data_IF_570210590381
#
_entry.id   IF_570210590381
#
_cell.length_a   1.000
_cell.length_b   1.000
_cell.length_c   1.000
_cell.angle_alpha   90.00
_cell.angle_beta   90.00
_cell.angle_gamma   90.00
#
_symmetry.space_group_name_H-M   'P 1'
#
loop_
_entity.id
_entity.type
_entity.pdbx_description
1 polymer ?
#
# COMPACT_ATOMS: atom_id res chain seq x y z
N UNK A 1 -39.94 8.32 38.50
CA UNK A 1 -41.03 8.49 38.76
C UNK A 1 -41.83 7.54 39.60
N UNK A 2 -42.83 7.83 40.61
CA UNK A 2 -43.15 6.80 41.08
C UNK A 2 -42.32 6.22 43.03
N UNK A 3 -42.49 6.88 43.75
CA UNK A 3 -42.34 6.26 44.91
C UNK A 3 -43.32 5.89 45.58
N UNK A 4 -43.47 4.97 46.47
CA UNK A 4 -44.80 3.53 47.01
C UNK A 4 -45.62 4.84 47.57
N UNK A 5 -46.92 4.88 46.80
CA UNK A 5 -47.85 5.89 47.58
C UNK A 5 -48.16 4.84 49.12
N UNK A 6 -48.50 5.61 50.20
CA UNK A 6 -49.41 5.47 51.34
C UNK A 6 -50.48 4.90 50.74
N UNK A 7 -51.20 3.91 51.59
CA UNK A 7 -52.86 3.58 51.48
C UNK A 7 -53.55 4.52 51.84
N UNK A 8 -54.92 4.25 51.06
CA UNK A 8 -55.96 5.33 51.59
C UNK A 8 -56.24 5.54 52.90
N UNK A 9 -56.16 6.43 53.98
CA UNK A 9 -56.91 6.20 54.92
C UNK A 9 -58.32 6.88 55.10
N UNK A 10 -59.34 6.15 54.96
CA UNK A 10 -60.72 6.18 55.05
C UNK A 10 -61.86 5.31 55.05
N UNK A 11 -62.35 4.58 55.63
CA UNK A 11 -63.58 3.87 56.05
C UNK A 11 -64.79 4.91 54.94
N UNK A 12 -65.10 4.22 53.60
CA UNK A 12 -66.39 5.06 53.00
C UNK A 12 -67.58 4.96 53.78
N UNK A 13 -68.03 6.29 54.79
CA UNK A 13 -69.52 6.44 54.68
C UNK A 13 -70.42 6.14 53.72
N UNK A 14 -71.29 4.99 53.51
CA UNK A 14 -72.64 4.94 52.76
C UNK A 14 -73.80 3.81 53.44
N UNK A 15 -74.35 4.35 54.05
CA UNK A 15 -76.03 4.57 53.76
C UNK A 15 -76.72 2.74 54.53
N UNK A 16 -77.49 3.66 55.21
CA UNK A 16 -78.52 1.96 55.35
C UNK A 16 -79.63 1.27 54.87
N UNK A 17 -78.83 0.30 53.76
CA UNK A 17 -79.40 -1.21 53.38
C UNK A 17 -79.17 -1.60 52.39
N UNK A 18 -78.54 -2.90 52.72
CA UNK A 18 -78.23 -3.97 51.76
C UNK A 18 -77.07 -4.81 51.96
N UNK A 19 -76.84 -5.79 52.74
CA UNK A 19 -75.91 -6.19 53.35
C UNK A 19 -74.80 -7.13 52.36
N UNK A 20 -75.46 -6.73 50.87
CA UNK A 20 -73.93 -7.64 50.24
C UNK A 20 -72.92 -6.99 49.34
N UNK A 21 -72.84 -5.85 49.12
CA UNK A 21 -71.69 -5.43 47.99
C UNK A 21 -71.16 -4.53 48.96
N UNK A 22 -70.25 -5.26 49.80
CA UNK A 22 -69.28 -3.89 50.86
C UNK A 22 -67.76 -4.50 50.53
N UNK A 23 -67.86 -5.86 49.62
CA UNK A 23 -66.47 -6.22 49.21
C UNK A 23 -66.03 -6.14 47.48
N UNK A 24 -66.48 -5.03 46.70
CA UNK A 24 -66.70 -5.22 45.22
C UNK A 24 -66.11 -4.13 45.43
N UNK A 25 -65.43 -3.01 45.64
CA UNK A 25 -64.82 -1.60 45.89
C UNK A 25 -63.11 -1.87 46.07
N UNK A 26 -63.22 -2.91 46.92
CA UNK A 26 -61.69 -3.39 46.88
C UNK A 26 -60.90 -4.29 45.79
N UNK A 27 -59.81 -3.41 45.10
CA UNK A 27 -59.48 -4.10 44.05
C UNK A 27 -57.89 -4.84 44.60
N UNK A 28 -57.60 -5.77 44.64
CA UNK A 28 -56.52 -6.28 45.49
C UNK A 28 -55.18 -6.54 44.02
N UNK A 29 -54.94 -5.64 43.92
CA UNK A 29 -53.79 -4.98 42.95
C UNK A 29 -52.31 -5.81 43.79
N UNK A 30 -51.27 -6.31 42.52
CA UNK A 30 -49.70 -6.17 43.21
C UNK A 30 -49.02 -5.75 44.17
N UNK A 31 -49.61 -4.18 44.30
CA UNK A 31 -48.99 -3.24 45.50
C UNK A 31 -49.95 -3.77 46.68
N UNK A 32 -50.94 -3.98 46.94
CA UNK A 32 -51.73 -4.15 47.69
C UNK A 32 -51.02 -5.39 48.40
N UNK A 33 -50.83 -6.71 47.61
CA UNK A 33 -50.31 -8.11 48.20
C UNK A 33 -48.71 -7.91 48.70
N UNK A 34 -47.72 -6.84 48.00
CA UNK A 34 -46.79 -6.73 48.42
C UNK A 34 -46.89 -5.76 49.64
N UNK A 35 -47.62 -4.66 49.83
CA UNK A 35 -47.95 -4.13 51.31
C UNK A 35 -48.51 -4.79 52.45
N UNK A 36 -48.99 -5.69 52.42
CA UNK A 36 -49.41 -6.82 53.26
C UNK A 36 -48.25 -7.39 54.69
N UNK A 37 -48.35 -6.67 55.71
CA UNK A 37 -47.48 -7.24 56.60
C UNK A 37 -47.28 -8.04 57.29
N UNK A 38 -48.38 -9.56 56.83
CA UNK A 38 -48.90 -10.07 57.65
C UNK A 38 -48.59 -11.33 56.39
N UNK A 39 -48.18 -12.71 56.80
CA UNK A 39 -47.81 -13.98 55.91
C UNK A 39 -48.67 -14.82 56.76
N UNK A 40 -49.73 -15.78 56.02
CA UNK A 40 -50.54 -16.81 56.44
C UNK A 40 -49.95 -17.64 56.31
N UNK A 41 -49.55 -18.92 57.54
CA UNK A 41 -48.90 -20.49 57.73
C UNK A 41 -49.79 -21.01 56.26
N UNK A 42 -49.34 -22.01 55.67
CA UNK A 42 -50.00 -23.19 54.58
C UNK A 42 -50.33 -24.10 55.40
N UNK A 43 -51.68 -24.74 54.83
CA UNK A 43 -52.32 -25.69 55.46
C UNK A 43 -51.16 -26.78 56.05
N UNK A 44 -49.79 -27.72 55.66
CA UNK A 44 -49.37 -28.14 56.30
C UNK A 44 -48.28 -27.62 57.02
N UNK A 45 -47.85 -26.43 57.35
CA UNK A 45 -47.52 -26.21 58.52
C UNK A 45 -47.91 -25.94 60.07
N UNK A 46 -49.34 -25.73 59.09
CA UNK A 46 -50.57 -25.61 60.76
C UNK A 46 -50.73 -27.40 61.51
N UNK A 47 -50.01 -28.05 60.52
CA UNK A 47 -50.42 -29.43 61.33
C UNK A 47 -49.06 -29.67 62.25
N UNK A 48 -47.72 -29.29 62.26
CA UNK A 48 -46.98 -29.22 63.27
C UNK A 48 -46.76 -29.04 64.44
N UNK A 49 -47.41 -28.09 64.38
CA UNK A 49 -47.89 -27.39 66.03
C UNK A 49 -48.76 -26.12 66.37
N UNK A 50 -49.28 -26.09 67.40
CA UNK A 50 -50.53 -25.26 67.60
C UNK A 50 -50.15 -23.77 68.06
N UNK A 51 -49.28 -23.30 67.00
CA UNK A 51 -49.22 -22.01 66.84
C UNK A 51 -50.19 -20.74 66.25
N UNK A 52 -50.39 -19.81 66.59
CA UNK A 52 -50.79 -18.49 66.14
C UNK A 52 -50.50 -18.80 64.22
N UNK A 53 -52.00 -18.10 63.92
CA UNK A 53 -51.96 -18.34 62.40
C UNK A 53 -51.32 -17.78 61.72
N UNK A 54 -50.63 -16.59 61.91
CA UNK A 54 -50.04 -15.46 61.10
C UNK A 54 -48.17 -15.01 62.13
N UNK A 55 -47.80 -14.61 61.20
CA UNK A 55 -45.86 -14.52 61.23
C UNK A 55 -45.94 -13.11 60.03
N UNK A 56 -45.18 -12.05 61.05
CA UNK A 56 -44.49 -11.16 61.02
C UNK A 56 -43.78 -11.06 59.30
N UNK A 57 -43.63 -10.60 58.41
CA UNK A 57 -42.49 -10.61 56.97
C UNK A 57 -41.53 -9.94 57.22
N UNK A 58 -40.11 -10.02 57.29
CA UNK A 58 -38.95 -9.42 57.62
C UNK A 58 -38.92 -8.58 56.22
N UNK A 59 -38.02 -7.54 56.67
CA UNK A 59 -38.26 -6.48 55.64
C UNK A 59 -37.07 -7.10 54.34
N UNK A 60 -37.36 -6.65 52.97
CA UNK A 60 -36.22 -6.86 51.76
C UNK A 60 -34.83 -5.79 51.99
N UNK A 61 -34.15 -6.16 52.46
CA UNK A 61 -32.53 -6.02 52.53
C UNK A 61 -32.27 -5.90 51.03
N UNK A 62 -32.13 -5.02 50.30
CA UNK A 62 -31.33 -4.61 48.85
C UNK A 62 -30.41 -4.09 49.21
N UNK A 63 -28.87 -4.74 49.74
CA UNK A 63 -27.95 -4.91 49.34
C UNK A 63 -27.07 -5.94 48.37
N UNK A 64 -26.92 -4.66 47.14
CA UNK A 64 -25.97 -5.53 46.07
C UNK A 64 -24.75 -5.99 46.74
N UNK A 65 -25.04 -7.79 46.87
CA UNK A 65 -23.85 -8.46 47.19
C UNK A 65 -22.10 -8.11 47.09
N UNK A 66 -21.52 -7.83 47.97
CA UNK A 66 -19.86 -7.88 47.51
C UNK A 66 -19.14 -8.76 46.68
N UNK A 67 -19.97 -9.87 46.39
CA UNK A 67 -19.77 -10.79 45.42
C UNK A 67 -19.81 -10.05 43.85
N UNK A 68 -21.12 -9.25 43.72
CA UNK A 68 -21.52 -8.92 42.52
C UNK A 68 -20.38 -7.26 42.37
N UNK A 69 -19.73 -7.19 42.81
CA UNK A 69 -18.74 -5.56 42.75
C UNK A 69 -17.74 -6.29 42.86
N UNK A 70 -17.25 -7.83 43.23
CA UNK A 70 -16.03 -8.02 42.89
C UNK A 70 -15.94 -8.80 41.38
N UNK A 71 -16.96 -9.51 40.84
CA UNK A 71 -17.51 -9.83 39.77
C UNK A 71 -17.16 -8.66 39.02
N UNK A 72 -17.19 -7.58 38.62
CA UNK A 72 -17.44 -6.59 37.95
C UNK A 72 -16.02 -5.70 37.66
N UNK A 73 -15.57 -5.84 38.81
CA UNK A 73 -13.90 -5.31 39.38
C UNK A 73 -12.82 -6.43 38.25
N UNK A 74 -13.47 -8.05 38.55
CA UNK A 74 -12.60 -9.12 37.69
C UNK A 74 -12.83 -8.61 36.45
N UNK A 75 -13.89 -8.67 35.65
CA UNK A 75 -14.11 -8.09 34.43
C UNK A 75 -13.78 -6.72 33.79
N UNK A 76 -13.94 -5.92 34.69
CA UNK A 76 -12.61 -4.51 34.22
C UNK A 76 -11.38 -4.56 34.24
N UNK A 77 -10.82 -5.32 35.32
CA UNK A 77 -9.41 -5.99 35.08
C UNK A 77 -9.49 -6.78 33.79
N UNK A 78 -9.80 -8.03 33.65
CA UNK A 78 -9.66 -8.31 32.60
C UNK A 78 -9.76 -7.97 30.75
N UNK A 79 -11.14 -7.02 30.43
CA UNK A 79 -11.12 -6.06 29.79
C UNK A 79 -9.58 -4.99 29.72
N UNK A 80 -9.30 -4.29 30.67
CA UNK A 80 -8.14 -3.47 30.98
C UNK A 80 -7.16 -4.35 30.50
N UNK A 81 -6.34 -5.48 30.95
CA UNK A 81 -5.55 -6.34 30.51
C UNK A 81 -6.04 -6.49 28.80
N UNK A 82 -7.24 -6.92 28.25
CA UNK A 82 -7.20 -7.37 26.93
C UNK A 82 -6.96 -6.18 26.12
N UNK A 83 -7.33 -4.75 26.27
CA UNK A 83 -6.81 -3.71 26.01
C UNK A 83 -5.36 -3.33 25.70
N UNK A 84 -4.83 -3.57 26.98
CA UNK A 84 -3.40 -3.09 27.79
C UNK A 84 -2.80 -3.94 26.12
N UNK A 85 -3.21 -5.50 26.62
CA UNK A 85 -1.98 -6.39 25.29
C UNK A 85 -2.17 -6.16 24.30
N UNK A 86 -3.70 -5.93 23.76
CA UNK A 86 -3.73 -5.63 22.11
C UNK A 86 -3.52 -4.32 22.14
N UNK A 87 -3.45 -2.95 22.52
CA UNK A 87 -2.48 -1.75 22.19
C UNK A 87 -0.75 -1.85 22.52
N UNK A 88 -0.66 -2.30 22.92
CA UNK A 88 1.08 -2.92 23.33
C UNK A 88 1.32 -4.66 22.95
N UNK A 89 1.34 -5.12 21.84
CA UNK A 89 2.08 -6.19 21.22
C UNK A 89 3.22 -6.64 21.66
N UNK A 90 3.11 -7.40 22.83
CA UNK A 90 4.54 -8.09 23.40
C UNK A 90 5.50 -8.79 22.45
N UNK A 91 4.98 -9.17 21.27
CA UNK A 91 5.22 -10.18 19.73
C UNK A 91 6.53 -9.50 18.80
N UNK A 92 6.37 -8.33 18.86
CA UNK A 92 7.23 -7.73 18.03
C UNK A 92 8.06 -6.82 19.28
N UNK A 93 9.29 -7.81 19.33
CA UNK A 93 10.83 -7.22 20.02
C UNK A 93 11.12 -6.65 18.37
N UNK A 94 11.02 -5.32 18.53
CA UNK A 94 11.99 -4.55 17.55
C UNK A 94 13.43 -5.42 16.89
N UNK A 95 13.06 -6.52 16.17
CA UNK A 95 14.12 -6.41 15.54
C UNK A 95 15.04 -4.94 14.60
N UNK A 96 15.54 -4.54 15.37
CA UNK A 96 16.01 -3.28 15.21
C UNK A 96 16.38 -3.24 13.02
N UNK A 97 15.45 -2.08 12.76
CA UNK A 97 15.00 -2.52 11.26
C UNK A 97 16.29 -2.29 10.44
N UNK A 98 16.85 -3.03 9.81
CA UNK A 98 18.09 -2.74 9.34
C UNK A 98 18.18 -1.75 8.57
N UNK A 99 18.83 -0.82 8.58
CA UNK A 99 18.46 0.69 7.84
C UNK A 99 18.78 0.05 6.39
N UNK A 100 18.00 0.99 5.79
CA UNK A 100 17.61 0.37 4.02
C UNK A 100 18.65 1.36 3.24
N UNK A 101 19.10 0.58 2.39
CA UNK A 101 20.65 1.39 1.28
C UNK A 101 20.07 2.33 0.93
N UNK A 102 20.89 3.24 0.46
CA UNK A 102 19.98 4.47 -0.27
C UNK A 102 20.50 4.26 -1.78
N UNK A 103 19.54 4.19 -2.40
CA UNK A 103 19.64 3.64 -4.21
C UNK A 103 21.15 4.11 -4.97
N UNK A 104 21.36 3.62 -5.55
CA UNK A 104 22.60 3.81 -6.43
C UNK A 104 22.33 3.75 -8.02
N UNK A 105 22.55 4.70 -8.36
CA UNK A 105 22.00 4.45 -10.01
C UNK A 105 23.31 5.06 -10.79
N UNK A 106 23.04 4.32 -11.88
CA UNK A 106 23.79 4.12 -13.25
C UNK A 106 23.00 4.54 -14.68
N UNK A 107 23.35 5.75 -15.06
CA UNK A 107 21.90 6.00 -16.79
C UNK A 107 23.30 6.60 -17.40
N UNK A 108 22.85 5.72 -18.66
CA UNK A 108 24.27 5.43 -19.68
C UNK A 108 23.11 5.41 -20.95
N UNK A 109 23.43 7.38 -21.45
CA UNK A 109 22.83 7.64 -22.55
C UNK A 109 23.67 6.82 -23.82
N UNK A 110 22.99 5.99 -24.76
CA UNK A 110 23.45 5.28 -26.30
C UNK A 110 22.99 6.43 -27.22
N UNK A 111 24.44 7.01 -27.75
CA UNK A 111 24.60 7.10 -29.28
C UNK A 111 24.22 6.65 -30.20
N UNK A 112 23.69 6.99 -31.25
CA UNK A 112 23.60 5.94 -32.76
C UNK A 112 24.46 6.69 -33.24
N UNK A 113 24.76 5.10 -34.28
CA UNK A 113 26.06 5.98 -35.06
C UNK A 113 25.97 6.57 -36.28
N UNK A 114 24.64 6.84 -36.62
CA UNK A 114 23.76 7.34 -38.25
C UNK A 114 22.82 8.38 -37.90
N UNK A 115 21.88 8.39 -38.66
CA UNK A 115 20.41 9.41 -38.58
C UNK A 115 19.72 8.21 -37.89
N UNK A 116 19.03 8.55 -36.94
CA UNK A 116 18.10 8.22 -36.32
C UNK A 116 17.06 7.76 -37.10
N UNK A 117 16.38 6.34 -36.88
CA UNK A 117 15.33 6.56 -38.39
C UNK A 117 13.79 6.91 -37.98
N UNK A 118 13.19 6.87 -39.06
CA UNK A 118 11.73 6.97 -38.39
C UNK A 118 10.63 7.09 -39.53
N UNK A 119 9.34 6.81 -39.10
CA UNK A 119 8.28 6.64 -40.14
C UNK A 119 7.00 6.93 -39.93
N UNK A 120 6.10 7.57 -40.69
CA UNK A 120 4.86 8.39 -40.51
C UNK A 120 4.47 7.12 -39.66
N UNK A 121 4.43 5.80 -39.88
CA UNK A 121 3.63 4.48 -38.72
C UNK A 121 4.36 4.43 -37.61
N UNK A 122 3.98 4.08 -36.65
CA UNK A 122 4.69 3.53 -35.37
C UNK A 122 4.59 2.03 -35.65
N UNK A 123 3.79 1.42 -36.02
CA UNK A 123 3.12 0.12 -36.60
C UNK A 123 4.13 -0.39 -36.97
N UNK A 124 4.39 -0.24 -38.22
CA UNK A 124 5.28 -0.48 -38.86
C UNK A 124 6.50 -0.36 -38.35
N UNK A 125 7.25 0.62 -37.46
CA UNK A 125 8.31 0.94 -36.95
C UNK A 125 8.52 -0.43 -36.28
N UNK A 126 7.68 -0.74 -35.33
CA UNK A 126 7.44 -1.69 -33.98
C UNK A 126 7.44 -3.18 -35.19
N UNK A 127 7.33 -3.36 -35.71
CA UNK A 127 7.01 -4.63 -36.99
C UNK A 127 8.55 -4.87 -37.69
N UNK A 128 9.07 -3.35 -37.87
CA UNK A 128 10.71 -3.85 -38.68
C UNK A 128 11.74 -3.85 -37.39
N UNK A 129 11.58 -3.58 -36.20
CA UNK A 129 12.46 -3.69 -35.37
C UNK A 129 12.76 -4.77 -33.85
N UNK A 130 13.90 -4.97 -33.62
CA UNK A 130 14.17 -6.07 -32.53
C UNK A 130 12.93 -6.06 -31.97
N UNK A 131 11.89 -5.47 -31.36
CA UNK A 131 10.76 -4.65 -30.83
C UNK A 131 9.54 -5.86 -31.34
N UNK A 132 9.61 -6.20 -32.38
CA UNK A 132 8.17 -6.55 -33.11
C UNK A 132 7.68 -7.94 -32.34
N UNK A 133 8.66 -8.54 -31.88
CA UNK A 133 8.05 -10.29 -30.92
C UNK A 133 7.68 -9.52 -29.69
N UNK A 134 8.01 -8.44 -28.93
CA UNK A 134 7.46 -7.77 -27.80
C UNK A 134 6.36 -7.82 -27.81
N UNK A 135 5.37 -8.31 -26.15
CA UNK A 135 4.06 -8.13 -25.66
C UNK A 135 4.00 -6.36 -25.37
N UNK A 136 3.19 -6.31 -25.85
CA UNK A 136 2.42 -4.69 -25.39
C UNK A 136 1.96 -4.85 -23.65
N UNK A 137 2.43 -3.56 -23.39
CA UNK A 137 2.44 -3.06 -22.03
C UNK A 137 2.66 -4.17 -20.76
N UNK A 138 1.76 -4.78 -19.94
CA UNK A 138 2.39 -5.22 -18.62
C UNK A 138 2.32 -6.55 -19.13
N UNK A 139 2.08 -6.79 -20.08
CA UNK A 139 1.70 -8.62 -20.53
C UNK A 139 3.60 -8.82 -20.85
N UNK A 140 4.21 -7.45 -21.29
CA UNK A 140 5.43 -8.20 -21.19
C UNK A 140 6.36 -8.14 -20.14
N UNK A 141 5.61 -8.03 -18.71
CA UNK A 141 6.46 -8.07 -17.66
C UNK A 141 5.31 -9.81 -16.96
N UNK A 142 6.15 -10.78 -17.05
CA UNK A 142 5.40 -12.09 -17.04
C UNK A 142 5.63 -12.53 -15.59
N UNK A 143 5.09 -12.83 -14.75
CA UNK A 143 5.28 -13.21 -13.03
C UNK A 143 5.92 -14.83 -13.52
N UNK A 144 7.16 -15.00 -13.15
CA UNK A 144 7.73 -16.47 -13.13
C UNK A 144 6.99 -17.55 -12.12
N UNK A 145 7.55 -18.18 -12.98
CA UNK A 145 6.50 -19.79 -11.75
C UNK A 145 7.74 -19.49 -10.48
N UNK A 146 6.68 -19.21 -9.40
CA UNK A 146 7.88 -18.93 -8.00
C UNK A 146 7.49 -20.23 -7.11
N UNK A 147 8.11 -20.27 -5.88
CA UNK A 147 8.22 -21.86 -5.20
C UNK A 147 8.69 -21.59 -3.90
N UNK A 148 8.27 -21.50 -2.72
CA UNK A 148 8.60 -21.39 -1.66
C UNK A 148 10.21 -21.38 -1.22
N UNK A 149 10.73 -20.99 -0.56
CA UNK A 149 12.53 -20.73 -0.52
C UNK A 149 12.91 -21.39 0.84
N UNK A 150 14.15 -21.50 1.60
CA UNK A 150 14.13 -21.81 3.04
C UNK A 150 13.44 -20.76 3.92
N UNK A 151 13.24 -19.64 4.21
CA UNK A 151 13.08 -18.67 5.22
C UNK A 151 11.33 -17.88 4.73
N UNK A 152 10.95 -17.88 3.11
CA UNK A 152 10.03 -17.39 2.52
C UNK A 152 8.64 -18.39 1.91
N UNK A 153 7.93 -18.09 2.46
CA UNK A 153 6.77 -19.00 1.90
C UNK A 153 6.40 -18.48 0.60
N UNK A 154 6.24 -19.45 -0.74
CA UNK A 154 5.90 -19.70 -1.90
C UNK A 154 4.61 -17.78 -2.31
N UNK A 155 3.42 -17.80 -1.43
CA UNK A 155 2.65 -16.67 -0.92
C UNK A 155 3.52 -15.00 -0.96
N UNK A 156 5.11 -15.18 0.19
CA UNK A 156 5.51 -14.22 0.34
C UNK A 156 6.79 -14.06 -0.99
N UNK A 157 6.91 -14.62 -1.73
CA UNK A 157 7.68 -14.63 -2.80
C UNK A 157 6.61 -14.32 -4.09
N UNK A 158 5.83 -14.43 -4.28
CA UNK A 158 4.54 -13.67 -5.60
C UNK A 158 4.01 -12.68 -4.83
N UNK A 159 4.37 -12.30 -4.06
CA UNK A 159 3.65 -10.81 -3.47
C UNK A 159 4.98 -9.93 -3.39
N UNK A 160 5.92 -10.61 -3.31
CA UNK A 160 7.15 -9.32 -3.82
C UNK A 160 7.70 -9.25 -5.21
N UNK A 161 7.27 -10.48 -6.00
CA UNK A 161 7.41 -10.25 -7.42
C UNK A 161 6.05 -9.29 -8.12
N UNK A 162 4.65 -9.43 -7.26
CA UNK A 162 3.77 -8.83 -8.10
C UNK A 162 4.40 -7.14 -7.36
N UNK A 163 4.82 -6.77 -6.33
CA UNK A 163 5.25 -5.38 -5.74
C UNK A 163 6.12 -4.80 -7.03
N UNK A 164 7.07 -5.64 -7.13
CA UNK A 164 7.86 -5.20 -8.50
C UNK A 164 7.59 -5.28 -9.58
N UNK A 165 6.65 -5.89 -10.02
CA UNK A 165 5.81 -5.85 -11.68
C UNK A 165 5.06 -4.47 -11.55
N UNK A 166 4.08 -4.27 -10.21
CA UNK A 166 3.33 -2.88 -10.36
C UNK A 166 4.23 -1.60 -10.67
N UNK A 167 5.42 -1.68 -9.85
CA UNK A 167 6.46 -0.42 -9.57
C UNK A 167 7.29 -0.84 -10.96
N UNK A 168 7.17 -1.32 -11.73
CA UNK A 168 7.80 -1.57 -12.98
C UNK A 168 6.87 -0.76 -14.20
N UNK A 169 5.73 -1.20 -14.16
CA UNK A 169 3.78 -0.66 -14.41
C UNK A 169 4.44 0.72 -14.48
N UNK A 170 4.05 0.93 -13.10
CA UNK A 170 3.76 2.47 -12.52
C UNK A 170 5.52 3.35 -13.13
N UNK A 171 6.24 2.60 -13.12
CA UNK A 171 7.58 3.80 -13.15
C UNK A 171 8.18 3.52 -15.12
N UNK A 172 7.37 2.70 -15.44
CA UNK A 172 7.82 2.86 -17.36
C UNK A 172 6.58 3.21 -17.76
N UNK A 173 5.68 2.59 -17.87
CA UNK A 173 4.64 2.54 -18.80
C UNK A 173 3.37 3.14 -18.78
N UNK A 174 3.29 4.03 -17.10
CA UNK A 174 2.18 5.50 -17.37
C UNK A 174 2.51 6.54 -18.08
N UNK A 175 1.58 6.89 -18.97
CA UNK A 175 2.29 8.19 -19.84
C UNK A 175 1.96 9.57 -18.84
N UNK A 176 1.66 9.33 -17.88
CA UNK A 176 1.99 10.53 -16.90
C UNK A 176 3.10 10.91 -16.24
N UNK A 177 3.59 9.57 -16.06
CA UNK A 177 5.11 9.52 -15.68
C UNK A 177 6.22 9.28 -17.00
N UNK A 178 6.17 9.07 -18.19
CA UNK A 178 6.81 9.11 -19.24
C UNK A 178 6.84 10.10 -19.85
N UNK A 179 5.79 10.86 -20.17
CA UNK A 179 5.81 12.04 -20.52
C UNK A 179 5.07 13.29 -19.66
N UNK A 180 5.04 12.57 -18.78
CA UNK A 180 4.75 13.82 -18.06
C UNK A 180 5.19 14.09 -16.58
N UNK A 181 5.34 14.83 -15.76
CA UNK A 181 5.64 15.48 -14.47
C UNK A 181 5.34 14.69 -12.96
N UNK A 182 4.82 13.74 -13.02
CA UNK A 182 3.65 13.15 -11.66
C UNK A 182 4.46 11.84 -11.32
N UNK A 183 5.40 11.21 -10.88
CA UNK A 183 6.20 10.14 -10.35
C UNK A 183 5.22 9.40 -9.05
N UNK A 184 4.17 10.41 -8.58
CA UNK A 184 3.34 9.80 -7.61
C UNK A 184 2.89 8.25 -7.12
N UNK A 185 2.49 7.90 -7.86
CA UNK A 185 2.35 6.36 -7.93
C UNK A 185 3.49 5.29 -8.08
N UNK A 186 4.52 5.61 -8.34
CA UNK A 186 5.80 5.06 -8.27
C UNK A 186 6.62 4.73 -6.76
N UNK A 187 6.53 6.86 -6.45
CA UNK A 187 7.10 6.61 -4.82
C UNK A 187 5.81 6.56 -3.94
N UNK A 188 4.72 6.20 -3.90
CA UNK A 188 3.70 6.04 -3.09
C UNK A 188 4.23 3.95 -2.82
N UNK A 189 4.87 3.54 -3.77
CA UNK A 189 5.32 2.35 -3.29
C UNK A 189 6.33 1.95 -2.45
N UNK A 190 7.40 3.21 -2.69
CA UNK A 190 8.51 2.99 -2.32
C UNK A 190 9.28 3.37 -0.69
N UNK A 191 9.89 2.21 -0.11
CA UNK A 191 10.18 2.36 1.46
C UNK A 191 10.50 3.76 2.02
N UNK A 192 9.74 4.05 3.06
CA UNK A 192 9.62 5.26 3.50
C UNK A 192 10.94 6.14 3.68
N UNK A 193 12.00 4.82 4.48
CA UNK A 193 13.48 5.57 4.53
C UNK A 193 13.84 6.12 3.09
N UNK A 194 13.66 5.45 1.67
CA UNK A 194 14.15 6.17 0.71
C UNK A 194 13.15 7.36 0.09
N UNK A 195 12.44 7.90 1.18
CA UNK A 195 11.78 8.89 -0.08
C UNK A 195 12.10 9.92 -0.06
N UNK A 196 13.38 10.44 1.39
CA UNK A 196 13.60 11.29 0.98
C UNK A 196 15.03 11.62 -0.15
N UNK A 197 16.07 10.83 -0.84
CA UNK A 197 16.31 10.35 -1.33
C UNK A 197 15.68 10.37 -3.04
N UNK A 198 14.63 10.16 -2.44
CA UNK A 198 13.75 10.03 -4.04
C UNK A 198 13.06 11.56 -4.29
N UNK A 199 12.74 12.03 -3.11
CA UNK A 199 12.38 13.23 -3.18
C UNK A 199 13.80 14.27 -3.94
N UNK A 200 14.44 14.45 -3.05
CA UNK A 200 16.01 15.11 -3.48
C UNK A 200 16.19 14.73 -4.93
N UNK A 201 15.86 14.01 -5.98
CA UNK A 201 16.21 13.52 -6.70
C UNK A 201 15.35 14.44 -7.65
N UNK A 202 14.22 14.57 -7.49
CA UNK A 202 13.06 15.41 -8.10
C UNK A 202 13.07 17.19 -8.00
N UNK A 203 13.97 17.28 -6.77
CA UNK A 203 13.78 18.52 -6.47
C UNK A 203 15.47 19.25 -7.03
N UNK A 204 16.08 18.25 -6.62
CA UNK A 204 18.08 18.72 -7.08
C UNK A 204 18.57 17.80 -8.10
N UNK A 205 17.84 17.48 -9.51
CA UNK A 205 18.58 16.50 -10.10
C UNK A 205 19.94 16.58 -10.50
N UNK A 206 21.13 15.18 -9.95
CA UNK A 206 22.17 15.12 -10.03
C UNK A 206 22.78 14.51 -11.08
N UNK A 207 23.71 14.14 -11.58
CA UNK A 207 24.58 13.35 -11.95
C UNK A 207 25.72 12.71 -11.10
N UNK A 208 25.62 12.20 -9.88
CA UNK A 208 26.17 11.81 -8.94
C UNK A 208 26.19 10.34 -8.81
N UNK A 209 25.26 9.72 -9.47
CA UNK A 209 24.92 8.37 -9.29
C UNK A 209 23.91 8.18 -7.97
N UNK A 210 22.99 9.07 -7.48
CA UNK A 210 22.11 9.03 -6.37
C UNK A 210 21.02 9.59 -6.52
N UNK A 211 20.63 11.03 -7.42
CA UNK A 211 20.02 11.76 -7.04
C UNK A 211 19.35 12.33 -8.58
N UNK A 212 19.62 11.36 -9.63
CA UNK A 212 18.92 11.11 -11.10
C UNK A 212 17.12 10.74 -10.99
N UNK A 213 16.40 11.14 -11.06
CA UNK A 213 15.18 10.84 -11.22
C UNK A 213 14.68 9.71 -12.66
N UNK A 214 16.08 10.04 -13.27
CA UNK A 214 15.55 8.85 -14.62
C UNK A 214 15.89 7.28 -14.43
N UNK A 215 17.11 7.12 -13.08
CA UNK A 215 17.35 6.04 -12.27
C UNK A 215 15.87 5.94 -11.61
N UNK A 216 15.13 6.10 -11.00
CA UNK A 216 13.46 5.90 -10.18
C UNK A 216 12.49 5.31 -11.38
N UNK A 217 12.28 6.09 -12.33
CA UNK A 217 11.42 6.07 -13.22
C UNK A 217 11.76 6.57 -14.75
N UNK A 218 10.72 6.22 -15.84
CA UNK A 218 11.42 6.10 -17.54
C UNK A 218 10.65 8.08 -17.30
N UNK A 219 11.59 9.25 -17.17
CA UNK A 219 11.12 10.31 -17.70
C UNK A 219 11.49 10.84 -18.83
N UNK A 220 11.17 10.81 -20.29
CA UNK A 220 11.60 11.96 -21.23
C UNK A 220 10.87 13.01 -21.72
N UNK A 221 11.79 14.03 -22.02
CA UNK A 221 11.62 15.53 -21.80
C UNK A 221 10.52 15.49 -22.58
N UNK A 222 9.20 16.33 -22.31
CA UNK A 222 7.98 16.67 -22.44
C UNK A 222 8.21 18.04 -23.79
N UNK A 223 9.12 18.77 -23.85
CA UNK A 223 9.33 19.75 -24.52
C UNK A 223 9.78 18.91 -25.61
N UNK A 224 10.13 18.07 -25.92
CA UNK A 224 11.00 17.38 -27.09
C UNK A 224 10.47 16.09 -27.59
N UNK A 225 9.63 15.35 -26.92
CA UNK A 225 9.10 14.54 -27.33
C UNK A 225 7.67 13.70 -26.71
N UNK A 226 6.65 13.29 -27.44
CA UNK A 226 5.06 12.70 -27.15
C UNK A 226 4.66 11.40 -27.69
N UNK A 227 4.62 10.52 -26.51
CA UNK A 227 3.95 9.06 -27.29
C UNK A 227 3.38 9.32 -28.63
N UNK A 228 3.99 8.77 -29.71
CA UNK A 228 3.21 8.42 -30.62
C UNK A 228 1.99 7.12 -30.94
N UNK A 229 2.10 6.55 -29.70
CA UNK A 229 1.34 4.88 -29.75
C UNK A 229 1.30 4.59 -28.21
N UNK A 230 0.20 4.34 -27.51
CA UNK A 230 0.85 3.87 -26.13
C UNK A 230 0.50 2.42 -25.87
N UNK A 231 1.14 1.90 -27.42
CA UNK A 231 1.12 0.46 -27.01
C UNK A 231 2.65 0.35 -27.10
N UNK A 232 3.33 0.69 -25.59
CA UNK A 232 4.53 0.36 -25.75
C UNK A 232 5.00 -0.44 -25.62
N UNK A 233 5.99 -1.80 -25.84
CA UNK A 233 6.71 -2.82 -26.42
C UNK A 233 7.09 -2.73 -25.40
N UNK A 234 6.99 -4.40 -24.54
CA UNK A 234 8.41 -4.66 -23.38
C UNK A 234 8.46 -6.44 -23.73
N UNK A 235 10.03 -6.46 -23.14
CA UNK A 235 10.30 -7.76 -22.55
C UNK A 235 11.35 -7.47 -21.60
N UNK A 236 11.40 -9.16 -21.13
CA UNK A 236 11.81 -8.82 -19.79
C UNK A 236 11.77 -9.99 -18.64
N UNK A 237 12.02 -10.40 -17.69
CA UNK A 237 11.62 -11.17 -16.87
C UNK A 237 11.89 -10.77 -15.13
N UNK A 238 11.87 -11.20 -13.94
CA UNK A 238 11.85 -11.05 -13.12
C UNK A 238 12.30 -12.40 -12.24
N UNK A 239 13.00 -12.30 -11.12
CA UNK A 239 13.51 -13.20 -10.28
C UNK A 239 14.24 -12.90 -9.53
N UNK A 240 13.57 -13.82 -8.06
CA UNK A 240 13.02 -13.56 -6.95
C UNK A 240 14.46 -14.79 -6.31
N UNK A 241 15.02 -14.25 -5.42
CA UNK A 241 16.05 -15.13 -4.71
C UNK A 241 16.33 -14.74 -3.42
N UNK A 242 16.29 -15.83 -2.19
CA UNK A 242 16.41 -15.28 -0.85
C UNK A 242 17.92 -15.20 -0.66
N UNK A 243 18.16 -13.58 -0.34
CA UNK A 243 19.74 -13.24 -0.18
C UNK A 243 19.74 -13.38 1.46
N UNK A 244 19.01 -13.69 2.38
CA UNK A 244 19.54 -14.00 4.06
C UNK A 244 17.98 -14.50 4.46
N UNK A 245 18.00 -15.06 5.90
CA UNK A 245 16.74 -15.83 6.46
C UNK A 245 15.88 -14.72 6.51
N UNK A 246 16.39 -13.11 6.30
CA UNK A 246 15.35 -12.17 7.03
C UNK A 246 15.01 -10.86 5.56
N UNK A 247 15.81 -11.52 3.79
CA UNK A 247 15.46 -10.26 2.92
C UNK A 247 15.39 -11.66 1.71
N UNK A 248 13.98 -10.75 1.16
CA UNK A 248 14.12 -11.70 -0.56
C UNK A 248 14.54 -10.58 -1.50
N UNK A 249 15.42 -11.11 -2.36
CA UNK A 249 15.83 -9.73 -3.24
C UNK A 249 14.95 -10.69 -4.86
N UNK A 250 14.79 -9.63 -5.60
CA UNK A 250 14.45 -9.43 -6.20
C UNK A 250 14.76 -8.65 -7.51
N UNK A 251 15.23 -9.19 -8.65
CA UNK A 251 16.03 -8.73 -10.10
C UNK A 251 15.17 -8.64 -11.12
N UNK A 252 15.07 -7.26 -11.71
CA UNK A 252 14.02 -7.05 -13.01
C UNK A 252 15.06 -6.67 -14.44
N UNK A 253 14.87 -7.36 -15.24
CA UNK A 253 15.79 -7.03 -16.11
C UNK A 253 14.81 -6.86 -17.32
N UNK A 254 14.22 -5.62 -17.79
CA UNK A 254 13.45 -4.95 -18.49
C UNK A 254 13.76 -4.16 -19.64
N UNK A 255 13.53 -4.53 -20.94
CA UNK A 255 13.50 -3.52 -22.16
C UNK A 255 12.25 -2.99 -22.62
N UNK A 256 12.18 -1.64 -22.40
CA UNK A 256 10.96 -1.01 -23.08
C UNK A 256 11.31 -0.23 -24.62
N UNK A 257 10.35 -0.07 -25.17
CA UNK A 257 10.18 0.75 -26.50
C UNK A 257 9.26 1.38 -26.72
N UNK A 258 9.55 2.58 -26.93
CA UNK A 258 8.43 3.46 -27.23
C UNK A 258 8.45 4.09 -28.30
N UNK A 259 7.52 4.12 -29.22
CA UNK A 259 7.21 5.01 -30.40
C UNK A 259 6.85 6.34 -29.94
N UNK A 260 7.93 7.80 -30.37
CA UNK A 260 7.97 9.02 -30.50
C UNK A 260 7.53 9.48 -31.40
N UNK A 261 6.94 10.98 -31.35
CA UNK A 261 6.88 11.68 -32.00
C UNK A 261 7.78 13.36 -31.18
N UNK A 262 8.12 14.33 -32.16
CA UNK A 262 8.35 15.54 -31.72
C UNK A 262 7.42 16.44 -31.17
N UNK A 263 7.36 17.15 -30.05
CA UNK A 263 6.23 17.93 -29.40
C UNK A 263 5.95 19.48 -30.52
N UNK A 264 4.73 19.13 -30.85
CA UNK A 264 4.06 20.38 -31.43
C UNK A 264 4.32 19.96 -33.02
N UNK A 265 4.92 19.01 -33.58
CA UNK A 265 4.79 18.17 -34.82
C UNK A 265 3.63 18.13 -35.47
N UNK A 266 3.83 18.21 -36.98
CA UNK A 266 2.14 18.12 -37.89
C UNK A 266 2.07 16.51 -37.13
N UNK A 267 0.92 16.18 -38.16
CA UNK A 267 0.08 14.88 -38.27
C UNK A 267 0.96 13.80 -38.87
N UNK A 268 1.86 14.15 -39.89
CA UNK A 268 2.54 13.69 -41.24
C UNK A 268 4.21 13.62 -40.36
N UNK A 269 4.69 14.23 -39.09
CA UNK A 269 5.89 14.21 -38.55
C UNK A 269 6.28 12.79 -38.45
N UNK A 270 7.58 12.28 -38.77
CA UNK A 270 7.80 10.76 -38.92
C UNK A 270 7.95 10.37 -37.49
N UNK A 271 7.41 9.22 -36.38
CA UNK A 271 7.63 8.87 -35.04
C UNK A 271 9.16 8.22 -35.10
N UNK A 272 9.92 7.99 -34.12
CA UNK A 272 10.69 7.16 -34.22
C UNK A 272 10.66 6.03 -32.71
N UNK A 273 11.44 4.89 -32.67
CA UNK A 273 11.99 3.90 -32.21
C UNK A 273 12.52 4.55 -30.62
N UNK A 274 12.38 4.71 -29.55
CA UNK A 274 12.78 4.98 -28.41
C UNK A 274 13.04 3.99 -27.36
N UNK A 275 14.30 3.43 -26.85
CA UNK A 275 14.98 1.89 -26.23
C UNK A 275 14.82 2.46 -25.25
N UNK A 276 14.54 1.57 -23.57
CA UNK A 276 15.58 2.04 -22.73
C UNK A 276 14.92 0.53 -21.86
N UNK A 277 16.55 0.24 -21.68
CA UNK A 277 16.68 -0.91 -20.90
C UNK A 277 16.84 -0.76 -19.22
N UNK A 278 16.22 -0.92 -18.18
CA UNK A 278 16.41 -1.39 -17.33
C UNK A 278 16.69 -2.70 -16.26
N UNK A 279 17.99 -2.64 -15.52
CA UNK A 279 18.19 -3.67 -14.74
C UNK A 279 18.34 -3.19 -12.97
N UNK A 280 17.02 -3.85 -12.59
CA UNK A 280 17.03 -3.05 -10.95
C UNK A 280 17.10 -4.31 -10.37
N UNK A 281 16.88 -4.02 -9.09
CA UNK A 281 17.17 -4.51 -7.61
C UNK A 281 16.72 -4.22 -6.76
N UNK A 282 15.72 -4.68 -6.09
CA UNK A 282 14.73 -4.71 -4.84
C UNK A 282 15.09 -5.88 -3.66
N UNK A 283 14.96 -5.05 -2.29
CA UNK A 283 15.13 -6.16 -1.44
C UNK A 283 13.65 -5.95 -0.67
N UNK A 284 13.47 -6.74 0.13
CA UNK A 284 11.98 -6.83 0.90
C UNK A 284 12.54 -7.45 2.11
N UNK A 285 11.80 -6.80 2.97
CA UNK A 285 11.66 -7.41 4.75
C UNK A 285 10.33 -8.41 4.17
N UNK A 286 9.83 -8.62 5.67
CA UNK A 286 8.41 -9.40 6.03
C UNK A 286 7.66 -7.42 6.30
N UNK A 287 8.20 -6.58 6.91
CA UNK A 287 7.49 -5.16 7.03
C UNK A 287 7.05 -4.51 5.82
N UNK A 288 7.68 -5.03 4.64
CA UNK A 288 7.87 -4.18 3.18
C UNK A 288 6.78 -5.13 2.50
N UNK A 289 6.69 -6.28 2.34
CA UNK A 289 5.64 -7.40 2.28
C UNK A 289 4.50 -7.03 2.33
N UNK A 290 4.36 -7.10 4.07
CA UNK A 290 3.04 -6.87 4.58
C UNK A 290 2.29 -5.04 4.17
N UNK A 291 3.61 -4.43 3.89
CA UNK A 291 2.87 -2.76 3.51
C UNK A 291 2.61 -2.56 1.98
N UNK A 292 3.19 -3.25 1.36
CA UNK A 292 3.34 -3.14 -0.18
C UNK A 292 4.35 -2.06 -0.43
N UNK A 293 5.45 -1.94 -0.36
CA UNK A 293 6.64 -1.26 -0.25
C UNK A 293 8.04 -2.42 -0.50
N UNK A 294 8.35 -1.44 -1.20
CA UNK A 294 9.66 -2.14 -2.01
C UNK A 294 11.29 -1.17 -1.40
N UNK A 295 12.30 -1.82 -1.45
CA UNK A 295 13.32 -1.05 -1.38
C UNK A 295 14.43 -1.22 -2.49
N UNK A 296 14.71 -0.30 -3.49
CA UNK A 296 14.90 -0.09 -4.78
C UNK A 296 16.75 0.10 -4.24
N UNK A 297 17.74 -0.74 -4.50
CA UNK A 297 19.23 -1.00 -4.11
C UNK A 297 20.06 -0.35 -4.92
N UNK A 298 19.29 -1.45 -6.32
CA UNK A 298 20.30 -0.44 -7.54
C UNK A 298 19.59 -0.31 -8.97
N UNK A 299 19.63 0.76 -9.41
CA UNK A 299 19.80 0.82 -10.75
C UNK A 299 20.08 0.81 -11.94
N UNK A 300 20.35 0.26 -12.67
CA UNK A 300 21.44 0.36 -14.00
C UNK A 300 20.42 1.02 -15.44
N UNK A 301 20.49 1.78 -15.74
CA UNK A 301 19.92 2.11 -17.05
C UNK A 301 20.94 2.60 -18.16
N UNK A 302 20.15 2.24 -19.66
CA UNK A 302 20.65 2.17 -20.53
C UNK A 302 19.32 2.67 -21.63
N UNK A 303 19.70 3.94 -22.37
CA UNK A 303 18.40 4.29 -23.29
C UNK A 303 19.20 4.90 -24.22
N UNK A 304 18.66 4.50 -25.35
CA UNK A 304 18.61 5.58 -26.88
C UNK A 304 17.73 5.43 -27.85
N UNK A 305 17.67 5.87 -28.68
CA UNK A 305 18.88 7.03 -29.63
C UNK A 305 18.79 8.52 -28.27
N UNK A 306 20.63 8.81 -27.74
CA UNK A 306 20.56 9.96 -26.88
C UNK A 306 21.57 10.38 -27.43
N UNK A 307 21.64 11.88 -27.17
CA UNK A 307 23.04 12.79 -27.38
C UNK A 307 24.20 12.35 -25.63
N UNK A 308 25.25 12.28 -26.30
CA UNK A 308 26.10 12.03 -24.91
C UNK A 308 26.44 12.85 -24.21
N UNK A 309 26.29 14.53 -25.01
CA UNK A 309 27.11 15.50 -24.54
C UNK A 309 26.09 16.06 -23.56
N UNK A 310 24.80 15.42 -23.70
CA UNK A 310 23.78 16.33 -22.65
C UNK A 310 23.08 15.53 -21.69
N UNK A 311 22.94 16.17 -20.75
CA UNK A 311 22.78 15.58 -19.29
C UNK A 311 21.57 14.66 -19.20
N UNK A 312 21.30 13.44 -18.65
CA UNK A 312 20.45 12.70 -18.92
C UNK A 312 19.61 12.30 -17.23
N UNK A 313 20.07 13.17 -16.50
CA UNK A 313 20.20 12.81 -14.98
C UNK A 313 18.29 13.21 -14.54
N UNK A 314 18.09 14.05 -15.08
CA UNK A 314 16.76 15.19 -15.11
C UNK A 314 15.30 14.71 -16.04
N UNK A 315 16.12 14.18 -17.03
CA UNK A 315 15.12 13.98 -18.17
C UNK A 315 16.00 12.93 -19.32
N UNK A 316 15.06 12.03 -20.04
CA UNK A 316 16.15 11.48 -21.16
C UNK A 316 15.53 12.31 -22.26
N UNK A 317 16.21 13.37 -23.33
CA UNK A 317 16.37 13.82 -24.36
C UNK A 317 16.18 12.68 -25.75
N UNK A 318 15.57 12.55 -25.86
CA UNK A 318 15.57 11.66 -27.68
C UNK A 318 16.03 12.07 -28.67
N UNK A 319 16.65 11.69 -29.38
CA UNK A 319 17.10 12.21 -30.42
C UNK A 319 15.89 11.28 -31.50
N UNK A 320 15.33 11.95 -32.50
CA UNK A 320 14.54 11.92 -33.02
C UNK A 320 14.66 11.49 -34.87
N UNK A 321 13.36 11.43 -35.46
CA UNK A 321 13.82 11.09 -36.90
C UNK A 321 14.56 12.12 -37.74
N UNK A 322 15.64 11.57 -38.43
CA UNK A 322 16.48 12.72 -38.90
C UNK A 322 17.68 12.97 -38.45
N UNK A 323 17.61 13.05 -37.39
CA UNK A 323 18.80 13.61 -36.28
C UNK A 323 19.46 12.96 -36.21
N UNK A 324 21.13 13.26 -35.77
CA UNK A 324 22.11 12.63 -35.36
C UNK A 324 22.77 12.66 -34.01
N UNK A 325 23.78 11.94 -33.50
CA UNK A 325 24.41 12.45 -32.34
C UNK A 325 25.31 13.54 -32.66
N UNK A 326 25.61 14.16 -32.26
CA UNK A 326 26.67 15.29 -32.41
C UNK A 326 27.70 15.04 -31.76
N UNK A 327 29.09 15.79 -32.34
CA UNK A 327 30.60 15.50 -31.84
C UNK A 327 30.77 15.76 -30.11
N UNK A 328 30.72 14.98 -29.15
CA UNK A 328 30.99 15.07 -28.19
C UNK A 328 30.70 14.20 -27.11
N UNK A 329 31.43 14.19 -25.91
CA UNK A 329 31.06 12.71 -24.74
C UNK A 329 30.67 13.73 -23.43
N UNK A 330 30.33 12.80 -22.49
CA UNK A 330 30.16 13.15 -21.41
C UNK A 330 30.58 13.95 -20.58
N UNK A 331 30.69 15.00 -20.10
CA UNK A 331 31.40 15.76 -19.24
C UNK A 331 33.08 15.05 -18.31
N UNK A 332 33.67 15.51 -18.11
CA UNK A 332 35.22 15.67 -17.96
C UNK A 332 34.80 14.94 -16.21
N UNK A 333 35.57 14.07 -15.60
CA UNK A 333 35.90 13.55 -14.76
C UNK A 333 36.88 14.17 -13.92
N UNK A 334 36.54 14.77 -12.15
CA UNK A 334 37.92 15.05 -11.83
C UNK A 334 37.96 14.12 -11.01
N UNK A 335 39.19 13.23 -10.84
CA UNK A 335 39.55 11.83 -9.69
C UNK A 335 39.73 12.14 -8.53
N UNK A 336 39.75 14.01 -7.95
CA UNK A 336 40.37 14.92 -6.73
C UNK A 336 38.58 14.50 -6.16
N UNK A 337 37.33 14.96 -6.94
CA UNK A 337 36.18 15.01 -6.40
C UNK A 337 35.81 13.46 -5.76
N UNK A 338 35.32 13.20 -4.40
CA UNK A 338 34.82 12.25 -4.08
C UNK A 338 33.37 11.67 -4.31
N UNK A 339 32.45 12.70 -5.01
CA UNK A 339 31.37 12.97 -4.69
C UNK A 339 30.57 12.73 -6.16
N UNK A 340 31.01 12.72 -7.23
CA UNK A 340 29.98 11.95 -8.42
C UNK A 340 30.92 10.58 -9.11
N UNK A 341 29.57 10.52 -9.55
CA UNK A 341 29.61 9.01 -10.37
C UNK A 341 30.66 9.38 -12.34
N UNK A 342 31.12 8.48 -12.39
CA UNK A 342 32.04 8.61 -13.55
C UNK A 342 30.78 8.83 -14.60
N UNK A 343 30.69 9.47 -15.39
CA UNK A 343 29.90 9.77 -16.16
C UNK A 343 29.88 8.79 -17.86
N UNK A 344 29.08 8.01 -18.26
CA UNK A 344 29.01 6.84 -19.07
C UNK A 344 28.18 7.09 -20.19
N UNK A 345 28.65 6.64 -21.47
CA UNK A 345 28.21 7.15 -22.63
C UNK A 345 28.58 5.58 -23.37
N UNK A 346 27.42 5.32 -23.91
CA UNK A 346 27.62 3.89 -24.86
C UNK A 346 27.24 4.15 -26.06
N UNK A 347 27.49 2.97 -27.04
CA UNK A 347 27.31 3.73 -28.86
C UNK A 347 25.78 2.22 -29.04
N UNK A 348 24.68 3.31 -29.74
CA UNK A 348 23.73 2.82 -29.87
C UNK A 348 23.98 1.71 -31.31
N UNK A 349 23.43 0.41 -30.91
CA UNK A 349 23.75 -1.02 -31.61
C UNK A 349 22.86 -0.48 -32.75
N UNK A 350 23.21 -0.26 -34.44
CA UNK A 350 22.67 -0.52 -35.58
C UNK A 350 21.46 -1.40 -35.51
N UNK A 351 21.95 -2.73 -35.50
CA UNK A 351 20.84 -4.33 -34.57
C UNK A 351 20.09 -3.70 -33.71
N UNK A 352 19.63 -2.73 -32.41
CA UNK A 352 18.86 -2.21 -31.93
C UNK A 352 18.05 -1.32 -32.65
N UNK A 353 18.03 -0.74 -34.05
CA UNK A 353 17.00 0.01 -34.19
C UNK A 353 16.55 -0.30 -35.74
N UNK A 354 15.12 -0.02 -35.58
CA UNK A 354 14.15 -0.15 -36.38
C UNK A 354 14.71 -0.46 -38.48
N UNK A 355 14.52 -1.32 -39.34
CA UNK A 355 15.03 -1.42 -40.40
C UNK A 355 13.88 -0.44 -41.06
N UNK A 356 14.36 0.24 -42.48
CA UNK A 356 13.47 1.14 -43.60
C UNK A 356 12.60 -0.16 -44.36
#
# INVERSE_FOLDING_TARGET
MGGPGDPPEGTPEGGPGGAEDEYRSVVFDESFVRAARLQEFSAEERMADHAPAVRRRPPLHRGLTRQVLILAVLIAIAFGTAIYMGVRHPYSSPQARRPVEPLRMTVIPLAPQGKVPGAADAERLYAHSPAAPFPVGAKGIPLPVSRSTAHFSESQVVAALTIVKNYIVRSSLHPEVITGHEARAARAMVDPEQLAQFDQSFDHPAADGRHAPTGWVVRIDPARARLADEEIRVSGSLRAVEADSATLEVTADHTFVYALLPTGAASDAPASLFTVRRELTFRFDRDDLRTNQLQLVTSYVQAGPLACAEDASSYLRPLLAGQRAGSGGPAGTNPYDSDGATPLCGTLSTQAQPRA
#
